data_IF_534743114329
#
_entry.id   IF_534743114329
#
_cell.length_a   1.000
_cell.length_b   1.000
_cell.length_c   1.000
_cell.angle_alpha   90.00
_cell.angle_beta   90.00
_cell.angle_gamma   90.00
#
_symmetry.space_group_name_H-M   'P 1'
#
loop_
_entity.id
_entity.type
_entity.pdbx_description
1 polymer ?
2 polymer ?
3 polymer ?
4 non-polymer ?
5 water ?
#
# COMPACT_ATOMS: atom_id res chain seq x y z
N UNK A 1 2.39 -14.24 13.34
CA UNK A 1 3.30 -15.38 13.25
C UNK A 1 4.04 -15.44 11.93
N UNK A 2 3.29 -15.36 10.81
CA UNK A 2 3.86 -15.38 9.46
C UNK A 2 4.40 -14.02 9.08
N UNK A 3 5.56 -13.99 8.41
CA UNK A 3 6.15 -12.71 8.01
C UNK A 3 6.61 -12.71 6.57
N UNK A 4 6.72 -11.52 5.97
CA UNK A 4 7.16 -11.42 4.60
C UNK A 4 8.00 -10.18 4.41
N UNK A 5 8.84 -10.20 3.38
CA UNK A 5 9.61 -9.03 2.97
C UNK A 5 9.30 -8.80 1.49
N UNK A 6 9.10 -7.54 1.08
CA UNK A 6 8.84 -7.21 -0.32
C UNK A 6 9.55 -5.93 -0.69
N UNK A 7 10.04 -5.87 -1.93
CA UNK A 7 10.54 -4.65 -2.54
C UNK A 7 9.58 -4.32 -3.66
N UNK A 8 9.25 -3.04 -3.82
CA UNK A 8 8.34 -2.53 -4.83
C UNK A 8 9.11 -1.50 -5.63
N UNK A 9 9.27 -1.74 -6.95
CA UNK A 9 9.97 -0.83 -7.86
C UNK A 9 8.95 -0.26 -8.81
N UNK A 10 9.06 1.04 -9.08
CA UNK A 10 8.24 1.72 -10.06
C UNK A 10 9.19 2.54 -10.93
N UNK A 11 9.14 2.32 -12.25
CA UNK A 11 9.95 3.03 -13.24
C UNK A 11 8.98 3.68 -14.21
N UNK A 12 8.99 5.02 -14.28
CA UNK A 12 8.00 5.71 -15.10
C UNK A 12 8.64 6.66 -16.06
N UNK A 13 8.38 6.46 -17.36
CA UNK A 13 8.91 7.39 -18.39
C UNK A 13 8.05 8.66 -18.39
N UNK A 14 8.59 9.76 -18.91
CA UNK A 14 7.83 11.03 -18.93
C UNK A 14 8.43 11.85 -20.09
N UNK A 15 8.12 11.46 -21.34
CA UNK A 15 8.70 12.17 -22.50
C UNK A 15 8.51 13.68 -22.42
N UNK A 16 9.60 14.39 -22.67
CA UNK A 16 9.64 15.85 -22.63
C UNK A 16 9.88 16.40 -21.23
N UNK A 17 9.92 15.51 -20.22
CA UNK A 17 10.08 15.93 -18.81
C UNK A 17 11.26 15.24 -18.14
N UNK A 18 12.29 14.96 -18.93
CA UNK A 18 13.50 14.34 -18.41
C UNK A 18 13.50 12.83 -18.53
N UNK A 19 14.47 12.20 -17.89
CA UNK A 19 14.66 10.76 -17.92
C UNK A 19 13.66 10.05 -16.97
N UNK A 20 13.38 8.76 -17.19
CA UNK A 20 12.40 8.07 -16.34
C UNK A 20 12.78 8.05 -14.87
N UNK A 21 11.78 8.23 -14.01
CA UNK A 21 11.96 8.21 -12.57
C UNK A 21 11.94 6.74 -12.12
N UNK A 22 12.85 6.38 -11.19
CA UNK A 22 12.88 5.05 -10.59
C UNK A 22 12.73 5.23 -9.09
N UNK A 23 11.74 4.57 -8.50
CA UNK A 23 11.54 4.60 -7.06
C UNK A 23 11.48 3.17 -6.56
N UNK A 24 12.17 2.89 -5.45
CA UNK A 24 12.15 1.57 -4.84
C UNK A 24 11.78 1.78 -3.38
N UNK A 25 10.88 0.92 -2.85
CA UNK A 25 10.51 0.94 -1.43
C UNK A 25 10.61 -0.49 -0.92
N UNK A 26 11.03 -0.66 0.34
CA UNK A 26 11.15 -1.97 0.95
C UNK A 26 10.21 -2.06 2.13
N UNK A 27 9.56 -3.23 2.28
CA UNK A 27 8.64 -3.48 3.39
C UNK A 27 8.94 -4.79 4.07
N UNK A 28 8.67 -4.84 5.39
CA UNK A 28 8.59 -6.07 6.16
C UNK A 28 7.12 -6.05 6.62
N UNK A 29 6.32 -7.00 6.13
CA UNK A 29 4.87 -7.04 6.41
C UNK A 29 4.27 -5.69 6.00
N UNK A 30 3.55 -4.97 6.90
CA UNK A 30 2.96 -3.67 6.59
C UNK A 30 3.81 -2.49 7.00
N UNK A 31 5.11 -2.73 7.26
CA UNK A 31 5.99 -1.66 7.69
C UNK A 31 7.03 -1.35 6.62
N UNK A 32 6.99 -0.13 6.06
CA UNK A 32 8.03 0.30 5.12
C UNK A 32 9.32 0.60 5.89
N UNK A 33 10.48 0.18 5.38
CA UNK A 33 11.72 0.43 6.10
C UNK A 33 12.81 1.15 5.29
N UNK A 34 12.69 1.18 3.95
CA UNK A 34 13.69 1.84 3.07
C UNK A 34 13.02 2.48 1.89
N UNK A 35 13.67 3.51 1.33
CA UNK A 35 13.25 4.12 0.08
C UNK A 35 14.46 4.58 -0.70
N UNK A 36 14.30 4.65 -2.01
CA UNK A 36 15.29 5.21 -2.95
C UNK A 36 14.47 5.90 -4.02
N UNK A 37 14.86 7.13 -4.37
CA UNK A 37 14.17 7.88 -5.40
C UNK A 37 15.20 8.54 -6.30
N UNK A 38 15.23 8.15 -7.58
CA UNK A 38 16.16 8.73 -8.55
C UNK A 38 15.95 10.25 -8.75
N UNK A 39 14.76 10.76 -8.39
CA UNK A 39 14.44 12.20 -8.47
C UNK A 39 14.89 13.02 -7.27
N UNK A 40 15.36 12.38 -6.18
CA UNK A 40 15.79 13.10 -4.99
C UNK A 40 17.00 13.99 -5.30
N UNK A 41 17.12 15.14 -4.60
CA UNK A 41 18.21 16.11 -4.76
C UNK A 41 19.58 15.39 -4.80
N UNK A 42 19.75 14.39 -3.92
CA UNK A 42 20.94 13.53 -3.85
C UNK A 42 20.43 12.07 -3.71
N UNK A 43 20.28 11.31 -4.82
CA UNK A 43 19.74 9.94 -4.71
C UNK A 43 20.60 8.97 -3.89
N UNK A 44 20.00 8.47 -2.82
CA UNK A 44 20.64 7.52 -1.93
C UNK A 44 19.54 6.73 -1.24
N UNK A 45 19.86 5.51 -0.78
CA UNK A 45 18.90 4.70 -0.03
C UNK A 45 18.74 5.35 1.34
N UNK A 46 17.50 5.57 1.76
CA UNK A 46 17.23 6.23 3.03
C UNK A 46 16.43 5.34 3.98
N UNK A 47 16.71 5.39 5.30
CA UNK A 47 15.91 4.58 6.26
C UNK A 47 14.53 5.17 6.46
N UNK A 48 13.53 4.30 6.64
CA UNK A 48 12.15 4.72 6.84
C UNK A 48 11.51 4.06 8.08
N UNK A 49 12.29 3.31 8.84
CA UNK A 49 11.86 2.68 10.08
C UNK A 49 13.03 2.77 11.09
N UNK A 50 12.78 3.00 12.38
CA UNK A 50 13.88 3.17 13.34
C UNK A 50 14.86 1.99 13.48
N UNK A 51 14.34 0.75 13.41
CA UNK A 51 15.17 -0.46 13.55
C UNK A 51 16.18 -0.71 12.42
N UNK A 52 16.05 -0.02 11.26
CA UNK A 52 17.00 -0.18 10.15
C UNK A 52 18.18 0.79 10.28
N UNK A 53 18.02 1.84 11.08
CA UNK A 53 19.04 2.89 11.25
C UNK A 53 20.38 2.35 11.76
N UNK A 54 20.37 1.23 12.51
CA UNK A 54 21.56 0.60 13.07
C UNK A 54 22.46 -0.07 12.02
N UNK A 55 21.98 -0.21 10.76
CA UNK A 55 22.79 -0.82 9.71
C UNK A 55 23.93 0.12 9.35
N UNK A 56 25.11 -0.47 9.11
CA UNK A 56 26.33 0.27 8.81
C UNK A 56 26.41 0.90 7.43
N UNK A 57 27.45 1.76 7.20
CA UNK A 57 27.61 2.43 5.89
C UNK A 57 27.73 1.48 4.70
N UNK A 58 28.29 0.29 4.93
CA UNK A 58 28.46 -0.77 3.93
C UNK A 58 27.09 -1.23 3.43
N UNK A 59 26.08 -1.29 4.32
CA UNK A 59 24.70 -1.66 3.97
C UNK A 59 24.08 -0.58 3.08
N UNK A 60 24.19 0.70 3.49
CA UNK A 60 23.63 1.83 2.76
C UNK A 60 24.28 2.04 1.40
N UNK A 61 25.61 1.85 1.29
CA UNK A 61 26.31 1.95 0.01
C UNK A 61 25.95 0.79 -0.92
N UNK A 62 25.80 -0.42 -0.37
CA UNK A 62 25.41 -1.64 -1.10
C UNK A 62 24.03 -1.44 -1.73
N UNK A 63 23.07 -0.94 -0.93
CA UNK A 63 21.70 -0.66 -1.38
C UNK A 63 21.69 0.42 -2.46
N UNK A 64 22.42 1.53 -2.22
CA UNK A 64 22.49 2.66 -3.17
C UNK A 64 23.07 2.23 -4.50
N UNK A 65 24.12 1.39 -4.51
CA UNK A 65 24.71 0.94 -5.76
C UNK A 65 23.75 0.08 -6.58
N UNK A 66 23.00 -0.83 -5.91
CA UNK A 66 22.00 -1.68 -6.55
C UNK A 66 20.92 -0.80 -7.18
N UNK A 67 20.38 0.16 -6.40
CA UNK A 67 19.29 1.01 -6.88
C UNK A 67 19.72 2.00 -7.98
N UNK A 68 20.99 2.46 -7.94
CA UNK A 68 21.52 3.33 -9.00
C UNK A 68 21.68 2.52 -10.30
N UNK A 69 22.11 1.24 -10.18
CA UNK A 69 22.23 0.35 -11.35
C UNK A 69 20.82 0.09 -11.90
N UNK A 70 19.84 -0.18 -11.00
CA UNK A 70 18.45 -0.42 -11.41
C UNK A 70 17.85 0.78 -12.13
N UNK A 71 18.20 2.03 -11.71
CA UNK A 71 17.71 3.25 -12.35
C UNK A 71 18.09 3.22 -13.83
N UNK A 72 19.35 2.82 -14.12
CA UNK A 72 19.85 2.76 -15.50
C UNK A 72 19.25 1.58 -16.28
N UNK A 73 19.17 0.39 -15.66
CA UNK A 73 18.59 -0.81 -16.28
C UNK A 73 17.11 -0.58 -16.67
N UNK A 74 16.33 0.04 -15.76
CA UNK A 74 14.91 0.28 -16.02
C UNK A 74 14.68 1.30 -17.11
N UNK A 75 15.60 2.25 -17.30
CA UNK A 75 15.50 3.23 -18.39
C UNK A 75 15.65 2.50 -19.72
N UNK A 76 16.55 1.50 -19.77
CA UNK A 76 16.77 0.67 -20.95
C UNK A 76 15.55 -0.23 -21.17
N UNK A 77 15.03 -0.83 -20.08
CA UNK A 77 13.85 -1.69 -20.16
C UNK A 77 12.63 -0.94 -20.70
N UNK A 78 12.42 0.31 -20.25
CA UNK A 78 11.30 1.12 -20.75
C UNK A 78 11.44 1.38 -22.26
N UNK A 79 12.65 1.69 -22.72
CA UNK A 79 12.90 1.90 -24.16
C UNK A 79 12.61 0.60 -24.92
N UNK A 80 13.04 -0.55 -24.37
CA UNK A 80 12.82 -1.85 -25.01
C UNK A 80 11.36 -2.22 -25.11
N UNK A 81 10.59 -2.07 -24.00
CA UNK A 81 9.18 -2.42 -23.97
C UNK A 81 8.35 -1.52 -24.87
N UNK A 82 8.73 -0.24 -24.97
CA UNK A 82 8.08 0.69 -25.89
C UNK A 82 8.20 0.10 -27.31
N UNK A 83 9.39 -0.40 -27.64
CA UNK A 83 9.67 -1.04 -28.93
C UNK A 83 8.89 -2.34 -29.13
N UNK A 84 8.79 -3.17 -28.07
CA UNK A 84 8.06 -4.45 -28.17
C UNK A 84 6.59 -4.25 -28.46
N UNK A 85 6.00 -3.11 -28.02
CA UNK A 85 4.58 -2.85 -28.24
C UNK A 85 4.30 -1.87 -29.37
N UNK A 86 5.33 -1.52 -30.17
CA UNK A 86 5.20 -0.58 -31.30
C UNK A 86 4.56 0.75 -30.86
N UNK A 87 4.94 1.19 -29.64
CA UNK A 87 4.39 2.43 -29.10
C UNK A 87 5.17 3.64 -29.53
N UNK A 88 4.49 4.77 -29.65
CA UNK A 88 5.12 6.03 -30.01
C UNK A 88 5.97 6.54 -28.85
N UNK A 89 6.96 7.40 -29.15
CA UNK A 89 7.85 7.97 -28.15
C UNK A 89 7.15 9.07 -27.31
N UNK A 90 5.87 9.34 -27.60
CA UNK A 90 5.06 10.40 -26.96
C UNK A 90 4.44 10.10 -25.60
N UNK A 91 3.99 8.88 -25.38
CA UNK A 91 3.29 8.53 -24.14
C UNK A 91 4.19 8.15 -22.98
N UNK A 92 3.67 8.29 -21.77
CA UNK A 92 4.35 7.92 -20.54
C UNK A 92 3.94 6.46 -20.24
N UNK A 93 4.92 5.63 -19.85
CA UNK A 93 4.67 4.22 -19.54
C UNK A 93 5.31 3.85 -18.22
N UNK A 94 4.82 2.78 -17.58
CA UNK A 94 5.31 2.37 -16.26
C UNK A 94 5.65 0.89 -16.23
N UNK A 95 6.84 0.57 -15.70
CA UNK A 95 7.20 -0.82 -15.40
C UNK A 95 7.15 -0.89 -13.87
N UNK A 96 6.49 -1.92 -13.34
CA UNK A 96 6.45 -2.15 -11.90
C UNK A 96 6.99 -3.51 -11.63
N UNK A 97 7.67 -3.69 -10.49
CA UNK A 97 8.23 -4.97 -10.08
C UNK A 97 7.97 -5.12 -8.57
N UNK A 98 7.54 -6.31 -8.15
CA UNK A 98 7.39 -6.65 -6.73
C UNK A 98 7.93 -8.05 -6.51
N UNK A 99 8.85 -8.18 -5.56
CA UNK A 99 9.48 -9.47 -5.28
C UNK A 99 9.77 -9.59 -3.80
N UNK A 100 9.98 -10.82 -3.34
CA UNK A 100 10.29 -11.03 -1.95
C UNK A 100 10.00 -12.43 -1.49
N UNK A 101 10.11 -12.64 -0.19
CA UNK A 101 10.00 -13.95 0.40
C UNK A 101 8.95 -13.95 1.49
N UNK A 102 8.27 -15.09 1.68
CA UNK A 102 7.30 -15.30 2.74
C UNK A 102 7.87 -16.37 3.67
N UNK A 103 7.79 -16.14 4.97
CA UNK A 103 8.19 -17.09 6.01
C UNK A 103 6.94 -17.58 6.73
N UNK A 104 6.95 -18.84 7.15
CA UNK A 104 5.86 -19.41 7.94
C UNK A 104 5.99 -19.05 9.41
N UNK A 105 5.07 -19.53 10.29
CA UNK A 105 5.18 -19.19 11.73
C UNK A 105 6.47 -19.65 12.42
N UNK A 106 7.13 -20.68 11.85
CA UNK A 106 8.40 -21.23 12.37
C UNK A 106 9.64 -20.54 11.78
N UNK A 107 9.42 -19.58 10.88
CA UNK A 107 10.51 -18.83 10.25
C UNK A 107 11.08 -19.41 8.98
N UNK A 108 10.56 -20.57 8.51
CA UNK A 108 11.05 -21.20 7.26
C UNK A 108 10.37 -20.57 6.03
N UNK A 109 11.07 -20.58 4.88
CA UNK A 109 10.56 -20.05 3.60
C UNK A 109 9.35 -20.83 3.12
N UNK A 110 8.19 -20.16 3.03
CA UNK A 110 6.95 -20.72 2.54
C UNK A 110 7.00 -20.66 1.03
N UNK A 111 7.32 -19.47 0.47
CA UNK A 111 7.43 -19.26 -0.97
C UNK A 111 8.08 -17.94 -1.33
N UNK A 112 8.60 -17.89 -2.54
CA UNK A 112 9.23 -16.71 -3.11
C UNK A 112 8.37 -16.12 -4.19
N UNK A 113 8.57 -14.82 -4.47
CA UNK A 113 7.80 -14.11 -5.47
C UNK A 113 8.69 -13.19 -6.27
N UNK A 114 8.38 -13.03 -7.56
CA UNK A 114 9.03 -12.04 -8.44
C UNK A 114 8.13 -11.76 -9.64
N UNK A 115 7.43 -10.63 -9.61
CA UNK A 115 6.47 -10.32 -10.67
C UNK A 115 6.72 -8.95 -11.24
N UNK A 116 6.52 -8.80 -12.56
CA UNK A 116 6.70 -7.53 -13.24
C UNK A 116 5.44 -7.21 -14.05
N UNK A 117 5.15 -5.92 -14.18
CA UNK A 117 3.99 -5.44 -14.91
C UNK A 117 4.35 -4.29 -15.81
N UNK A 118 3.59 -4.11 -16.87
CA UNK A 118 3.79 -2.99 -17.80
C UNK A 118 2.48 -2.29 -17.98
N UNK A 119 2.44 -0.99 -17.64
CA UNK A 119 1.22 -0.17 -17.63
C UNK A 119 0.07 -0.81 -16.81
N UNK A 120 0.42 -1.38 -15.67
CA UNK A 120 -0.52 -1.98 -14.73
C UNK A 120 -1.04 -3.35 -15.10
N UNK A 121 -0.51 -3.96 -16.17
CA UNK A 121 -0.88 -5.30 -16.61
C UNK A 121 0.22 -6.29 -16.38
N UNK A 122 -0.10 -7.51 -15.91
CA UNK A 122 0.92 -8.57 -15.73
C UNK A 122 1.75 -8.70 -16.98
N UNK A 123 3.07 -8.75 -16.83
CA UNK A 123 3.98 -8.84 -17.96
C UNK A 123 4.80 -10.14 -17.87
N UNK A 124 5.59 -10.30 -16.80
CA UNK A 124 6.36 -11.53 -16.59
C UNK A 124 6.40 -11.86 -15.10
N UNK A 125 6.27 -13.14 -14.75
CA UNK A 125 6.35 -13.53 -13.35
C UNK A 125 7.13 -14.81 -13.18
N UNK A 126 7.92 -14.88 -12.12
CA UNK A 126 8.65 -16.09 -11.77
C UNK A 126 7.63 -17.07 -11.19
N UNK A 127 7.65 -18.31 -11.68
CA UNK A 127 6.71 -19.32 -11.18
C UNK A 127 7.10 -19.71 -9.77
N UNK A 128 6.17 -20.36 -9.04
CA UNK A 128 6.39 -20.78 -7.65
C UNK A 128 7.60 -21.70 -7.49
N UNK A 129 7.94 -22.47 -8.56
CA UNK A 129 9.09 -23.39 -8.55
C UNK A 129 10.43 -22.63 -8.55
N UNK A 130 10.39 -21.29 -8.73
CA UNK A 130 11.54 -20.39 -8.76
C UNK A 130 12.55 -20.81 -9.84
N UNK A 131 12.07 -21.44 -10.92
CA UNK A 131 12.94 -21.96 -11.98
C UNK A 131 12.49 -21.60 -13.39
N UNK A 132 11.20 -21.32 -13.55
CA UNK A 132 10.60 -21.02 -14.85
C UNK A 132 9.79 -19.73 -14.80
N UNK A 133 9.51 -19.15 -15.97
CA UNK A 133 8.78 -17.88 -16.09
C UNK A 133 7.42 -18.05 -16.75
N UNK A 134 6.48 -17.14 -16.44
CA UNK A 134 5.17 -17.04 -17.08
C UNK A 134 5.14 -15.67 -17.77
N UNK A 135 5.24 -15.67 -19.11
CA UNK A 135 5.22 -14.46 -19.95
C UNK A 135 3.79 -14.25 -20.43
N UNK A 136 3.25 -13.04 -20.21
CA UNK A 136 1.85 -12.72 -20.56
C UNK A 136 1.55 -12.66 -22.05
N UNK A 137 2.53 -12.27 -22.89
CA UNK A 137 2.31 -12.11 -24.34
C UNK A 137 3.61 -12.28 -25.11
N UNK A 138 3.58 -12.03 -26.45
CA UNK A 138 4.78 -12.18 -27.29
C UNK A 138 5.87 -11.18 -26.95
N UNK A 139 5.50 -10.00 -26.41
CA UNK A 139 6.51 -9.01 -25.99
C UNK A 139 7.27 -9.56 -24.76
N UNK A 140 6.54 -10.05 -23.77
CA UNK A 140 7.14 -10.64 -22.56
C UNK A 140 8.00 -11.88 -22.84
N UNK A 141 7.73 -12.58 -23.96
CA UNK A 141 8.51 -13.75 -24.38
C UNK A 141 9.93 -13.34 -24.78
N UNK A 142 10.11 -12.09 -25.22
CA UNK A 142 11.43 -11.54 -25.56
C UNK A 142 12.21 -11.36 -24.28
N UNK A 143 11.59 -10.75 -23.26
CA UNK A 143 12.19 -10.56 -21.95
C UNK A 143 12.55 -11.95 -21.36
N UNK A 144 11.65 -12.93 -21.51
CA UNK A 144 11.86 -14.28 -21.00
C UNK A 144 13.15 -14.89 -21.56
N UNK A 145 13.39 -14.77 -22.88
CA UNK A 145 14.60 -15.27 -23.51
C UNK A 145 15.84 -14.55 -23.00
N UNK A 146 15.77 -13.22 -22.83
CA UNK A 146 16.88 -12.42 -22.30
C UNK A 146 17.22 -12.88 -20.87
N UNK A 147 16.18 -13.09 -20.04
CA UNK A 147 16.32 -13.49 -18.65
C UNK A 147 16.82 -14.92 -18.49
N UNK A 148 16.47 -15.80 -19.44
CA UNK A 148 16.97 -17.17 -19.45
C UNK A 148 18.47 -17.20 -19.81
N UNK A 149 18.88 -16.34 -20.76
CA UNK A 149 20.28 -16.21 -21.19
C UNK A 149 21.17 -15.68 -20.07
N UNK A 150 20.64 -14.75 -19.24
CA UNK A 150 21.37 -14.18 -18.12
C UNK A 150 21.26 -15.02 -16.84
N UNK A 151 20.51 -16.14 -16.89
CA UNK A 151 20.28 -17.06 -15.76
C UNK A 151 19.63 -16.35 -14.57
N UNK A 152 18.67 -15.44 -14.85
CA UNK A 152 17.98 -14.64 -13.83
C UNK A 152 17.26 -15.51 -12.80
N UNK A 153 16.47 -16.51 -13.26
CA UNK A 153 15.71 -17.39 -12.37
C UNK A 153 16.60 -18.11 -11.37
N UNK A 154 17.81 -18.54 -11.80
CA UNK A 154 18.78 -19.22 -10.95
C UNK A 154 19.31 -18.25 -9.88
N UNK A 155 19.60 -17.00 -10.30
CA UNK A 155 20.09 -15.95 -9.41
C UNK A 155 19.00 -15.61 -8.38
N UNK A 156 17.73 -15.48 -8.82
CA UNK A 156 16.59 -15.16 -7.95
C UNK A 156 16.31 -16.27 -6.97
N UNK A 157 16.32 -17.54 -7.42
CA UNK A 157 16.11 -18.66 -6.50
C UNK A 157 17.13 -18.59 -5.35
N UNK A 158 18.43 -18.40 -5.67
CA UNK A 158 19.51 -18.31 -4.67
C UNK A 158 19.27 -17.15 -3.69
N UNK A 159 18.87 -15.98 -4.20
CA UNK A 159 18.54 -14.82 -3.38
C UNK A 159 17.32 -15.11 -2.48
N UNK A 160 16.20 -15.57 -3.08
CA UNK A 160 14.95 -15.82 -2.36
C UNK A 160 15.06 -16.86 -1.27
N UNK A 161 15.83 -17.93 -1.51
CA UNK A 161 16.05 -19.01 -0.53
C UNK A 161 17.15 -18.67 0.47
N UNK A 162 18.03 -17.75 0.12
CA UNK A 162 19.19 -17.38 0.94
C UNK A 162 19.12 -16.01 1.55
N UNK A 163 19.75 -15.01 0.90
CA UNK A 163 19.82 -13.62 1.38
C UNK A 163 18.48 -13.01 1.81
N UNK A 164 17.41 -13.23 1.02
CA UNK A 164 16.08 -12.69 1.33
C UNK A 164 15.62 -13.14 2.70
N UNK A 165 15.65 -14.47 2.94
CA UNK A 165 15.22 -15.08 4.20
C UNK A 165 16.13 -14.64 5.37
N UNK A 166 17.44 -14.70 5.15
CA UNK A 166 18.43 -14.33 6.18
C UNK A 166 18.25 -12.88 6.64
N UNK A 167 18.10 -11.94 5.68
CA UNK A 167 17.93 -10.52 6.01
C UNK A 167 16.55 -10.25 6.61
N UNK A 168 15.49 -10.94 6.15
CA UNK A 168 14.17 -10.79 6.76
C UNK A 168 14.22 -11.20 8.24
N UNK A 169 14.87 -12.33 8.54
CA UNK A 169 15.02 -12.82 9.91
C UNK A 169 15.80 -11.82 10.79
N UNK A 170 16.81 -11.18 10.22
CA UNK A 170 17.62 -10.17 10.90
C UNK A 170 16.75 -8.96 11.24
N UNK A 171 15.96 -8.46 10.26
CA UNK A 171 15.07 -7.32 10.47
C UNK A 171 14.04 -7.65 11.53
N UNK A 172 13.46 -8.86 11.48
CA UNK A 172 12.46 -9.32 12.46
C UNK A 172 13.00 -9.32 13.88
N UNK A 173 14.28 -9.67 14.04
CA UNK A 173 14.94 -9.67 15.35
C UNK A 173 15.25 -8.21 15.79
N UNK A 174 15.85 -7.41 14.90
CA UNK A 174 16.18 -6.00 15.20
C UNK A 174 14.95 -5.13 15.47
N UNK A 175 13.87 -5.40 14.76
CA UNK A 175 12.63 -4.67 14.96
C UNK A 175 11.56 -5.46 15.69
N UNK A 176 11.97 -6.48 16.50
CA UNK A 176 11.01 -7.36 17.19
C UNK A 176 9.96 -6.64 18.04
N UNK A 177 10.31 -5.49 18.65
CA UNK A 177 9.36 -4.77 19.50
C UNK A 177 8.16 -4.19 18.74
N UNK A 178 8.30 -3.97 17.43
CA UNK A 178 7.20 -3.46 16.61
C UNK A 178 6.75 -4.52 15.58
N UNK A 179 7.70 -5.07 14.81
CA UNK A 179 7.38 -6.05 13.76
C UNK A 179 6.75 -7.31 14.28
N UNK A 180 7.12 -7.75 15.50
CA UNK A 180 6.58 -8.98 16.10
C UNK A 180 5.58 -8.68 17.21
N UNK A 181 5.02 -7.47 17.19
CA UNK A 181 4.00 -7.06 18.14
C UNK A 181 2.71 -6.81 17.39
N UNK A 182 1.68 -7.60 17.67
CA UNK A 182 0.38 -7.41 17.03
C UNK A 182 -0.46 -6.51 17.93
N UNK A 183 -0.90 -5.35 17.43
CA UNK A 183 -1.71 -4.39 18.20
C UNK A 183 -3.17 -4.65 17.90
N UNK A 184 -3.95 -5.01 18.93
CA UNK A 184 -5.35 -5.36 18.69
C UNK A 184 -6.19 -4.13 18.29
N UNK A 185 -7.30 -4.31 17.54
CA UNK A 185 -8.13 -3.14 17.23
C UNK A 185 -8.89 -2.65 18.47
N UNK A 186 -9.10 -1.33 18.56
CA UNK A 186 -9.95 -0.72 19.58
C UNK A 186 -11.28 -0.62 18.85
N UNK A 187 -12.33 -1.21 19.43
CA UNK A 187 -13.61 -1.29 18.72
C UNK A 187 -14.77 -0.61 19.43
N UNK A 188 -15.75 -0.18 18.62
CA UNK A 188 -17.01 0.43 19.06
C UNK A 188 -18.04 0.43 17.94
N UNK A 189 -19.32 0.45 18.30
CA UNK A 189 -20.43 0.46 17.34
C UNK A 189 -21.18 1.79 17.49
N UNK A 190 -21.29 2.57 16.40
CA UNK A 190 -22.02 3.83 16.37
C UNK A 190 -23.38 3.61 15.71
N UNK A 191 -24.34 4.48 16.00
CA UNK A 191 -25.70 4.40 15.49
C UNK A 191 -26.06 5.75 14.91
N UNK A 192 -26.53 5.77 13.65
CA UNK A 192 -26.88 7.00 12.94
C UNK A 192 -28.25 6.83 12.25
N UNK A 193 -29.35 7.43 12.76
CA UNK A 193 -30.64 7.30 12.05
C UNK A 193 -30.57 7.90 10.64
N UNK A 194 -31.13 7.21 9.64
CA UNK A 194 -31.13 7.68 8.24
C UNK A 194 -32.52 8.15 7.82
N UNK A 195 -33.55 7.68 8.54
CA UNK A 195 -34.96 7.99 8.33
C UNK A 195 -35.73 7.59 9.59
N UNK A 196 -37.06 7.73 9.57
CA UNK A 196 -37.90 7.35 10.71
C UNK A 196 -37.85 5.85 10.97
N UNK A 197 -37.62 5.03 9.93
CA UNK A 197 -37.69 3.58 10.10
C UNK A 197 -36.42 2.80 9.72
N UNK A 198 -35.27 3.47 9.54
CA UNK A 198 -33.99 2.77 9.35
C UNK A 198 -32.83 3.61 9.89
N UNK A 199 -31.78 2.94 10.35
CA UNK A 199 -30.60 3.58 10.91
C UNK A 199 -29.37 2.80 10.48
N UNK A 200 -28.22 3.49 10.44
CA UNK A 200 -26.95 2.85 10.09
C UNK A 200 -26.23 2.41 11.37
N UNK A 201 -25.79 1.14 11.40
CA UNK A 201 -24.97 0.64 12.49
C UNK A 201 -23.58 0.57 11.90
N UNK A 202 -22.61 1.23 12.53
CA UNK A 202 -21.24 1.23 12.00
C UNK A 202 -20.30 0.64 13.01
N UNK A 203 -19.60 -0.42 12.62
CA UNK A 203 -18.66 -1.11 13.45
C UNK A 203 -17.25 -0.64 13.12
N UNK A 204 -16.56 -0.02 14.09
CA UNK A 204 -15.22 0.53 13.95
C UNK A 204 -14.13 -0.36 14.52
N UNK A 205 -12.96 -0.35 13.86
CA UNK A 205 -11.75 -1.03 14.33
C UNK A 205 -10.62 -0.03 14.08
N UNK A 206 -9.96 0.43 15.15
CA UNK A 206 -8.90 1.44 15.09
C UNK A 206 -7.64 1.01 15.80
N UNK A 207 -6.51 1.55 15.35
CA UNK A 207 -5.21 1.33 15.98
C UNK A 207 -4.66 -0.08 15.94
N UNK A 208 -5.04 -0.87 14.92
CA UNK A 208 -4.56 -2.25 14.82
C UNK A 208 -3.33 -2.41 13.91
N UNK A 209 -2.55 -3.43 14.18
CA UNK A 209 -1.38 -3.79 13.38
C UNK A 209 -1.18 -5.29 13.55
N UNK A 210 -0.94 -6.10 12.49
CA UNK A 210 -0.88 -5.72 11.06
C UNK A 210 -2.25 -5.34 10.47
N UNK A 211 -2.26 -4.97 9.18
CA UNK A 211 -3.46 -4.52 8.47
C UNK A 211 -4.52 -5.58 8.29
N UNK A 212 -4.13 -6.86 8.26
CA UNK A 212 -5.06 -7.98 8.10
C UNK A 212 -6.08 -8.01 9.23
N UNK A 213 -7.38 -7.97 8.87
CA UNK A 213 -8.50 -7.97 9.82
C UNK A 213 -9.76 -8.48 9.10
N UNK A 214 -10.72 -9.00 9.85
CA UNK A 214 -12.00 -9.41 9.31
C UNK A 214 -13.09 -8.73 10.15
N UNK A 215 -13.88 -7.87 9.51
CA UNK A 215 -15.00 -7.13 10.11
C UNK A 215 -16.24 -7.58 9.37
N UNK A 216 -17.19 -8.20 10.06
CA UNK A 216 -18.43 -8.66 9.42
C UNK A 216 -19.64 -8.32 10.26
N UNK A 217 -20.79 -8.15 9.61
CA UNK A 217 -22.07 -7.92 10.28
C UNK A 217 -22.92 -9.16 10.06
N UNK A 218 -23.59 -9.60 11.12
CA UNK A 218 -24.48 -10.75 11.07
C UNK A 218 -25.85 -10.33 11.56
N UNK A 219 -26.91 -10.81 10.89
CA UNK A 219 -28.31 -10.58 11.28
C UNK A 219 -28.84 -11.96 11.63
N UNK A 220 -29.18 -12.18 12.92
CA UNK A 220 -29.66 -13.45 13.49
C UNK A 220 -28.64 -14.59 13.23
N UNK A 221 -27.36 -14.28 13.44
CA UNK A 221 -26.27 -15.23 13.24
C UNK A 221 -25.84 -15.51 11.81
N UNK A 222 -26.49 -14.89 10.80
CA UNK A 222 -26.11 -15.09 9.39
C UNK A 222 -25.43 -13.84 8.78
N UNK A 223 -24.34 -14.06 8.03
CA UNK A 223 -23.51 -13.04 7.36
C UNK A 223 -24.32 -12.12 6.45
N UNK A 224 -24.00 -10.81 6.50
CA UNK A 224 -24.69 -9.76 5.73
C UNK A 224 -23.80 -9.15 4.62
N UNK A 225 -23.02 -10.01 3.93
CA UNK A 225 -22.05 -9.69 2.87
C UNK A 225 -22.56 -8.66 1.86
N UNK A 226 -23.69 -8.93 1.19
CA UNK A 226 -24.28 -8.06 0.16
C UNK A 226 -24.80 -6.73 0.71
N UNK A 227 -25.19 -6.71 1.99
CA UNK A 227 -25.79 -5.56 2.67
C UNK A 227 -24.79 -4.67 3.42
N UNK A 228 -23.57 -5.19 3.66
CA UNK A 228 -22.52 -4.49 4.39
C UNK A 228 -21.68 -3.57 3.50
N UNK A 229 -21.59 -2.29 3.90
CA UNK A 229 -20.74 -1.28 3.26
C UNK A 229 -19.41 -1.39 4.03
N UNK A 230 -18.36 -1.85 3.35
CA UNK A 230 -17.06 -2.12 3.95
C UNK A 230 -15.98 -1.24 3.33
N UNK A 231 -15.40 -0.30 4.11
CA UNK A 231 -14.34 0.57 3.56
C UNK A 231 -13.03 -0.18 3.49
N UNK A 232 -12.13 0.25 2.58
CA UNK A 232 -10.81 -0.35 2.48
C UNK A 232 -10.04 -0.01 3.75
N UNK A 233 -9.23 -0.97 4.24
CA UNK A 233 -8.36 -0.77 5.41
C UNK A 233 -7.45 0.40 5.08
N UNK A 234 -7.35 1.35 6.01
CA UNK A 234 -6.59 2.58 5.76
C UNK A 234 -5.52 2.85 6.82
N UNK A 235 -4.37 3.46 6.45
CA UNK A 235 -3.33 3.71 7.44
C UNK A 235 -3.67 4.92 8.31
N UNK A 236 -3.44 4.80 9.62
CA UNK A 236 -3.66 5.94 10.52
C UNK A 236 -2.53 6.95 10.40
N UNK A 237 -1.35 6.48 9.97
CA UNK A 237 -0.17 7.31 9.79
C UNK A 237 0.87 7.16 10.88
N UNK A 238 0.56 6.36 11.92
CA UNK A 238 1.40 6.07 13.09
C UNK A 238 1.76 4.57 13.17
N UNK A 239 1.76 3.86 12.01
CA UNK A 239 2.00 2.42 11.80
C UNK A 239 0.70 1.59 11.83
N UNK A 240 -0.31 2.09 12.53
CA UNK A 240 -1.55 1.34 12.72
C UNK A 240 -2.54 1.56 11.58
N UNK A 241 -3.59 0.73 11.57
CA UNK A 241 -4.62 0.75 10.54
C UNK A 241 -6.01 0.95 11.11
N UNK A 242 -6.96 1.31 10.22
CA UNK A 242 -8.35 1.56 10.58
C UNK A 242 -9.26 0.90 9.58
N UNK A 243 -10.47 0.55 10.02
CA UNK A 243 -11.47 -0.04 9.12
C UNK A 243 -12.84 0.07 9.78
N UNK A 244 -13.88 0.14 8.95
CA UNK A 244 -15.25 0.13 9.44
C UNK A 244 -16.13 -0.65 8.47
N UNK A 245 -17.23 -1.20 9.01
CA UNK A 245 -18.24 -1.97 8.28
C UNK A 245 -19.59 -1.42 8.75
N UNK A 246 -20.48 -1.13 7.81
CA UNK A 246 -21.79 -0.57 8.15
C UNK A 246 -22.96 -1.29 7.49
N UNK A 247 -24.08 -1.36 8.21
CA UNK A 247 -25.34 -1.95 7.74
C UNK A 247 -26.48 -0.99 8.04
N UNK A 248 -27.45 -0.90 7.12
CA UNK A 248 -28.64 -0.08 7.28
C UNK A 248 -29.68 -1.06 7.79
N UNK A 249 -30.10 -0.86 9.04
CA UNK A 249 -31.01 -1.74 9.76
C UNK A 249 -32.41 -1.13 9.96
N UNK A 250 -33.50 -1.94 9.89
CA UNK A 250 -34.84 -1.37 10.18
C UNK A 250 -34.88 -0.92 11.64
N UNK A 251 -35.46 0.25 11.92
CA UNK A 251 -35.55 0.80 13.27
C UNK A 251 -36.26 -0.17 14.21
N UNK A 252 -35.65 -0.44 15.36
CA UNK A 252 -36.16 -1.37 16.36
C UNK A 252 -35.48 -2.74 16.32
N UNK A 253 -34.95 -3.12 15.13
CA UNK A 253 -34.29 -4.41 14.88
C UNK A 253 -32.76 -4.44 15.18
N UNK A 254 -32.19 -3.38 15.80
CA UNK A 254 -30.76 -3.25 16.09
C UNK A 254 -30.12 -4.40 16.85
N UNK A 255 -30.86 -5.00 17.81
CA UNK A 255 -30.33 -6.10 18.63
C UNK A 255 -30.18 -7.42 17.88
N UNK A 256 -30.73 -7.53 16.67
CA UNK A 256 -30.63 -8.74 15.85
C UNK A 256 -29.30 -8.74 15.08
N UNK A 257 -28.56 -7.61 15.15
CA UNK A 257 -27.30 -7.40 14.44
C UNK A 257 -26.07 -7.51 15.34
N UNK A 258 -25.06 -8.27 14.88
CA UNK A 258 -23.81 -8.43 15.62
C UNK A 258 -22.63 -8.17 14.71
N UNK A 259 -21.61 -7.47 15.23
CA UNK A 259 -20.38 -7.21 14.50
C UNK A 259 -19.31 -8.16 15.03
N UNK A 260 -18.65 -8.87 14.11
CA UNK A 260 -17.62 -9.84 14.45
C UNK A 260 -16.25 -9.36 14.01
N UNK A 261 -15.29 -9.29 14.95
CA UNK A 261 -13.93 -8.81 14.71
C UNK A 261 -12.91 -9.91 14.96
N UNK A 262 -12.10 -10.21 13.94
CA UNK A 262 -11.00 -11.18 14.00
C UNK A 262 -9.70 -10.47 13.66
N UNK A 263 -8.71 -10.55 14.56
CA UNK A 263 -7.39 -9.94 14.40
C UNK A 263 -6.37 -10.67 15.26
N UNK A 264 -5.10 -10.75 14.79
CA UNK A 264 -3.97 -11.39 15.46
C UNK A 264 -3.68 -10.85 16.88
N UNK A 265 -3.90 -9.56 17.11
CA UNK A 265 -3.64 -8.91 18.39
C UNK A 265 -4.64 -9.20 19.50
N UNK A 266 -5.81 -9.75 19.16
CA UNK A 266 -6.88 -10.02 20.13
C UNK A 266 -6.68 -11.31 20.93
N UNK A 267 -6.90 -11.29 22.27
CA UNK A 267 -6.81 -12.54 23.05
C UNK A 267 -7.86 -13.56 22.59
N UNK A 268 -9.06 -13.08 22.20
CA UNK A 268 -10.19 -13.86 21.69
C UNK A 268 -10.98 -13.01 20.67
N UNK A 269 -11.64 -13.60 19.63
CA UNK A 269 -12.43 -12.76 18.69
C UNK A 269 -13.54 -11.98 19.39
N UNK A 270 -13.90 -10.81 18.84
CA UNK A 270 -14.91 -9.96 19.46
C UNK A 270 -16.31 -10.10 18.84
N UNK A 271 -17.33 -9.95 19.68
CA UNK A 271 -18.74 -9.92 19.31
C UNK A 271 -19.26 -8.62 19.88
N UNK A 272 -19.69 -7.71 18.99
CA UNK A 272 -20.15 -6.40 19.39
C UNK A 272 -21.56 -6.14 18.91
N UNK A 273 -22.29 -5.35 19.69
CA UNK A 273 -23.65 -4.91 19.40
C UNK A 273 -23.69 -3.44 19.71
N UNK A 274 -24.69 -2.72 19.17
CA UNK A 274 -24.87 -1.31 19.50
C UNK A 274 -25.32 -1.28 20.97
N UNK A 275 -24.64 -0.46 21.78
CA UNK A 275 -24.95 -0.32 23.21
C UNK A 275 -25.60 1.07 23.41
N UNK A 276 -26.96 1.13 23.43
CA UNK A 276 -27.61 2.44 23.59
C UNK A 276 -27.35 3.04 24.98
N UNK B 1 -4.83 2.42 -23.14
CA UNK B 1 -4.14 2.05 -21.91
C UNK B 1 -5.23 1.91 -20.91
N UNK B 2 -5.12 0.99 -19.97
CA UNK B 2 -6.21 0.86 -19.00
C UNK B 2 -5.88 1.69 -17.80
N UNK B 3 -6.79 2.57 -17.45
CA UNK B 3 -6.53 3.48 -16.33
C UNK B 3 -7.55 3.25 -15.23
N UNK B 4 -7.14 3.40 -13.97
CA UNK B 4 -7.99 3.18 -12.81
C UNK B 4 -8.11 4.44 -12.00
N UNK B 5 -9.35 4.82 -11.65
CA UNK B 5 -9.62 6.04 -10.91
C UNK B 5 -9.32 5.87 -9.40
N UNK B 6 -8.82 6.91 -8.71
CA UNK B 6 -8.54 6.74 -7.27
C UNK B 6 -9.76 6.63 -6.38
N UNK B 7 -9.65 5.80 -5.35
CA UNK B 7 -10.62 5.73 -4.26
C UNK B 7 -10.04 6.75 -3.28
N UNK B 8 -10.89 7.49 -2.57
CA UNK B 8 -10.43 8.55 -1.67
C UNK B 8 -11.10 8.39 -0.31
N UNK B 9 -10.31 8.47 0.78
CA UNK B 9 -10.83 8.47 2.14
C UNK B 9 -10.22 9.63 2.91
N UNK B 10 -11.05 10.40 3.61
CA UNK B 10 -10.61 11.55 4.44
C UNK B 10 -11.01 11.23 5.84
N UNK B 11 -10.05 11.25 6.77
CA UNK B 11 -10.28 10.84 8.16
C UNK B 11 -9.19 11.33 9.07
N UNK B 12 -9.41 11.23 10.38
CA UNK B 12 -8.40 11.65 11.35
C UNK B 12 -7.63 10.43 11.86
N UNK B 13 -6.37 10.63 12.29
CA UNK B 13 -5.53 9.57 12.84
C UNK B 13 -6.13 9.02 14.14
N UNK B 14 -6.55 9.94 15.02
CA UNK B 14 -7.13 9.62 16.32
C UNK B 14 -8.60 10.04 16.34
N UNK B 15 -9.48 9.45 17.21
CA UNK B 15 -10.88 9.91 17.26
C UNK B 15 -10.93 11.43 17.47
N UNK B 16 -11.76 12.11 16.69
CA UNK B 16 -11.82 13.57 16.73
C UNK B 16 -12.46 14.14 17.99
N UNK B 17 -11.77 15.12 18.59
CA UNK B 17 -12.18 15.86 19.78
C UNK B 17 -11.87 17.33 19.50
N UNK B 18 -12.91 18.20 19.48
CA UNK B 18 -12.78 19.64 19.23
C UNK B 18 -11.79 20.29 20.18
N UNK B 19 -10.88 21.08 19.62
CA UNK B 19 -9.83 21.78 20.37
C UNK B 19 -8.62 20.93 20.68
N UNK B 20 -8.61 19.65 20.25
CA UNK B 20 -7.50 18.73 20.49
C UNK B 20 -6.71 18.45 19.21
N UNK B 21 -5.39 18.71 19.23
CA UNK B 21 -4.47 18.48 18.10
C UNK B 21 -4.59 17.03 17.63
N UNK B 22 -4.58 16.84 16.31
CA UNK B 22 -4.76 15.53 15.70
C UNK B 22 -4.05 15.55 14.33
N UNK B 23 -4.29 14.56 13.48
CA UNK B 23 -3.74 14.53 12.14
C UNK B 23 -4.86 14.27 11.16
N UNK B 24 -4.93 15.06 10.09
CA UNK B 24 -5.93 14.91 9.05
C UNK B 24 -5.27 14.09 7.94
N UNK B 25 -5.94 13.03 7.51
CA UNK B 25 -5.45 12.11 6.49
C UNK B 25 -6.32 12.11 5.25
N UNK B 26 -5.66 12.00 4.09
CA UNK B 26 -6.34 11.78 2.84
C UNK B 26 -5.63 10.62 2.20
N UNK B 27 -6.30 9.47 2.16
CA UNK B 27 -5.76 8.24 1.62
C UNK B 27 -6.30 8.03 0.21
N UNK B 28 -5.39 8.00 -0.78
CA UNK B 28 -5.74 7.77 -2.19
C UNK B 28 -5.19 6.41 -2.57
N UNK B 29 -6.01 5.56 -3.18
CA UNK B 29 -5.63 4.19 -3.51
C UNK B 29 -6.36 3.67 -4.73
N UNK B 30 -5.91 2.53 -5.24
CA UNK B 30 -6.50 1.86 -6.39
C UNK B 30 -6.38 2.57 -7.71
N UNK B 31 -5.46 3.55 -7.81
CA UNK B 31 -5.31 4.32 -9.05
C UNK B 31 -4.13 3.88 -9.90
N UNK B 32 -4.22 4.17 -11.19
CA UNK B 32 -3.19 3.88 -12.18
C UNK B 32 -3.48 4.77 -13.41
N UNK B 33 -2.50 5.53 -13.96
CA UNK B 33 -1.07 5.61 -13.59
C UNK B 33 -0.82 6.33 -12.25
N UNK B 34 0.45 6.45 -11.85
CA UNK B 34 0.86 6.96 -10.54
C UNK B 34 0.73 8.47 -10.33
N UNK B 35 0.83 9.29 -11.39
CA UNK B 35 0.74 10.74 -11.21
C UNK B 35 -0.61 11.10 -10.61
N UNK B 36 -0.60 11.88 -9.53
CA UNK B 36 -1.79 12.31 -8.81
C UNK B 36 -1.52 13.63 -8.09
N UNK B 37 -2.54 14.47 -8.01
CA UNK B 37 -2.47 15.76 -7.32
C UNK B 37 -3.39 15.67 -6.12
N UNK B 38 -2.84 15.86 -4.93
CA UNK B 38 -3.64 15.78 -3.71
C UNK B 38 -3.36 17.01 -2.86
N UNK B 39 -4.43 17.71 -2.47
CA UNK B 39 -4.34 18.85 -1.56
C UNK B 39 -5.30 18.68 -0.38
N UNK B 40 -4.87 19.07 0.82
CA UNK B 40 -5.73 19.08 2.00
C UNK B 40 -6.26 20.50 2.12
N UNK B 41 -7.57 20.65 2.36
CA UNK B 41 -8.20 21.96 2.43
C UNK B 41 -8.79 22.27 3.80
N UNK B 42 -8.66 23.54 4.21
CA UNK B 42 -9.25 24.07 5.45
C UNK B 42 -10.13 25.22 4.96
N UNK B 43 -11.47 25.06 5.05
CA UNK B 43 -12.48 26.03 4.59
C UNK B 43 -12.25 26.44 3.12
N UNK B 44 -12.01 25.44 2.27
CA UNK B 44 -11.81 25.58 0.84
C UNK B 44 -10.43 26.05 0.39
N UNK B 45 -9.52 26.35 1.35
CA UNK B 45 -8.16 26.83 1.06
C UNK B 45 -7.10 25.75 1.31
N UNK B 46 -6.13 25.64 0.38
CA UNK B 46 -5.04 24.66 0.42
C UNK B 46 -4.15 24.85 1.64
N UNK B 47 -3.95 23.76 2.41
CA UNK B 47 -3.08 23.75 3.58
C UNK B 47 -1.63 23.56 3.09
N UNK B 48 -0.69 24.31 3.66
CA UNK B 48 0.74 24.21 3.33
C UNK B 48 1.42 23.18 4.25
N UNK B 49 2.65 22.76 3.90
CA UNK B 49 3.48 21.82 4.67
C UNK B 49 2.88 20.41 4.83
N UNK B 50 1.94 20.03 3.93
CA UNK B 50 1.30 18.71 3.91
C UNK B 50 2.36 17.69 3.51
N UNK B 51 2.47 16.58 4.27
CA UNK B 51 3.44 15.52 4.01
C UNK B 51 2.78 14.35 3.31
N UNK B 52 3.57 13.48 2.67
CA UNK B 52 3.00 12.29 2.02
C UNK B 52 3.91 11.09 2.08
N UNK B 53 3.33 9.88 2.02
CA UNK B 53 4.08 8.62 2.04
C UNK B 53 4.81 8.40 0.71
N UNK B 54 5.79 7.49 0.71
CA UNK B 54 6.53 7.15 -0.52
C UNK B 54 5.64 6.32 -1.40
N UNK B 55 5.75 6.49 -2.73
CA UNK B 55 4.95 5.75 -3.68
C UNK B 55 5.12 4.24 -3.58
N UNK B 56 3.99 3.55 -3.40
CA UNK B 56 3.99 2.09 -3.34
C UNK B 56 2.74 1.59 -4.03
N UNK B 57 2.60 0.28 -4.16
CA UNK B 57 1.45 -0.29 -4.84
C UNK B 57 1.01 -1.61 -4.26
N UNK B 58 -0.25 -1.96 -4.54
CA UNK B 58 -0.92 -3.16 -4.07
C UNK B 58 -0.64 -4.36 -4.97
N UNK B 59 -1.11 -5.56 -4.56
CA UNK B 59 -0.94 -6.80 -5.31
C UNK B 59 -1.55 -6.74 -6.72
N UNK B 60 -2.60 -5.89 -6.91
CA UNK B 60 -3.24 -5.69 -8.22
C UNK B 60 -2.55 -4.59 -9.05
N UNK B 61 -1.34 -4.14 -8.62
CA UNK B 61 -0.52 -3.10 -9.28
C UNK B 61 -1.01 -1.66 -9.08
N UNK B 62 -2.18 -1.46 -8.44
CA UNK B 62 -2.68 -0.11 -8.27
C UNK B 62 -1.91 0.63 -7.18
N UNK B 63 -1.69 1.92 -7.38
CA UNK B 63 -0.90 2.74 -6.45
C UNK B 63 -1.70 3.24 -5.26
N UNK B 64 -1.00 3.60 -4.16
CA UNK B 64 -1.62 4.21 -2.98
C UNK B 64 -0.65 5.18 -2.33
N UNK B 65 -1.19 6.26 -1.75
CA UNK B 65 -0.42 7.29 -1.04
C UNK B 65 -1.24 7.82 0.09
N UNK B 66 -0.59 8.19 1.18
CA UNK B 66 -1.25 8.85 2.29
C UNK B 66 -0.69 10.28 2.36
N UNK B 67 -1.59 11.27 2.36
CA UNK B 67 -1.27 12.69 2.51
C UNK B 67 -1.78 13.05 3.89
N UNK B 68 -0.98 13.80 4.65
CA UNK B 68 -1.35 14.12 6.04
C UNK B 68 -0.80 15.43 6.52
N UNK B 69 -1.50 16.04 7.49
CA UNK B 69 -1.07 17.25 8.17
C UNK B 69 -1.65 17.32 9.57
N UNK B 70 -0.94 17.99 10.47
CA UNK B 70 -1.42 18.23 11.83
C UNK B 70 -2.59 19.23 11.72
N UNK B 71 -3.67 19.03 12.49
CA UNK B 71 -4.82 19.92 12.51
C UNK B 71 -5.53 19.84 13.85
N UNK B 72 -6.27 20.90 14.19
CA UNK B 72 -7.05 20.97 15.41
C UNK B 72 -8.51 21.10 14.98
N UNK B 73 -9.30 19.99 15.02
CA UNK B 73 -10.69 20.09 14.59
C UNK B 73 -11.53 20.96 15.52
N UNK B 74 -12.49 21.68 14.95
CA UNK B 74 -13.41 22.56 15.68
C UNK B 74 -14.82 22.23 15.20
N UNK B 75 -15.84 22.86 15.80
CA UNK B 75 -17.23 22.62 15.42
C UNK B 75 -17.52 23.13 14.01
N UNK B 76 -17.12 24.38 13.69
CA UNK B 76 -17.44 25.05 12.43
C UNK B 76 -16.38 24.97 11.30
N UNK B 77 -15.10 24.62 11.59
CA UNK B 77 -14.11 24.52 10.51
C UNK B 77 -14.39 23.30 9.65
N UNK B 78 -14.31 23.49 8.32
CA UNK B 78 -14.59 22.42 7.35
C UNK B 78 -13.30 21.95 6.71
N UNK B 79 -13.05 20.64 6.76
CA UNK B 79 -11.87 20.05 6.16
C UNK B 79 -12.25 19.16 5.00
N UNK B 80 -11.35 19.05 4.03
CA UNK B 80 -11.60 18.23 2.86
C UNK B 80 -10.30 17.88 2.17
N UNK B 81 -10.40 17.04 1.15
CA UNK B 81 -9.29 16.61 0.31
C UNK B 81 -9.67 16.83 -1.14
N UNK B 82 -8.77 17.47 -1.91
CA UNK B 82 -9.00 17.71 -3.33
C UNK B 82 -8.03 16.86 -4.12
N UNK B 83 -8.58 16.00 -4.98
CA UNK B 83 -7.82 15.05 -5.79
C UNK B 83 -8.01 15.23 -7.29
N UNK B 84 -6.90 15.28 -8.04
CA UNK B 84 -6.95 15.27 -9.49
C UNK B 84 -6.06 14.14 -10.02
N UNK B 85 -6.53 13.46 -11.08
CA UNK B 85 -5.89 12.30 -11.71
C UNK B 85 -6.31 12.33 -13.17
N UNK B 86 -5.55 11.70 -14.08
CA UNK B 86 -5.89 11.68 -15.52
C UNK B 86 -7.34 11.14 -15.79
N UNK B 87 -7.84 10.21 -14.93
CA UNK B 87 -9.18 9.62 -15.04
C UNK B 87 -10.31 10.60 -14.66
N UNK B 88 -9.98 11.72 -14.01
CA UNK B 88 -10.99 12.69 -13.57
C UNK B 88 -11.07 13.91 -14.50
N UNK B 89 -12.29 14.30 -14.94
CA UNK B 89 -12.44 15.48 -15.81
C UNK B 89 -12.17 16.78 -15.06
N UNK B 90 -12.51 16.81 -13.77
CA UNK B 90 -12.28 17.96 -12.88
C UNK B 90 -11.84 17.44 -11.51
N UNK B 91 -11.15 18.24 -10.66
CA UNK B 91 -10.76 17.74 -9.33
C UNK B 91 -11.94 17.28 -8.49
N UNK B 92 -11.77 16.16 -7.76
CA UNK B 92 -12.78 15.58 -6.90
C UNK B 92 -12.53 16.06 -5.47
N UNK B 93 -13.57 16.60 -4.82
CA UNK B 93 -13.43 17.08 -3.44
C UNK B 93 -14.23 16.16 -2.52
N UNK B 94 -13.55 15.59 -1.51
CA UNK B 94 -14.18 14.72 -0.53
C UNK B 94 -14.07 15.41 0.82
N UNK B 95 -15.21 15.68 1.45
CA UNK B 95 -15.27 16.38 2.74
C UNK B 95 -14.95 15.45 3.89
N UNK B 96 -14.30 15.97 4.92
CA UNK B 96 -14.01 15.20 6.11
C UNK B 96 -15.29 15.11 6.95
N UNK B 97 -15.71 13.88 7.23
CA UNK B 97 -16.88 13.57 8.02
C UNK B 97 -16.40 12.69 9.19
N UNK B 98 -16.48 13.25 10.40
CA UNK B 98 -16.10 12.67 11.70
C UNK B 98 -16.59 11.23 11.92
N UNK B 99 -17.78 10.90 11.36
CA UNK B 99 -18.42 9.59 11.47
C UNK B 99 -18.02 8.63 10.35
N UNK B 100 -17.00 8.99 9.54
CA UNK B 100 -16.55 8.19 8.40
C UNK B 100 -15.03 7.88 8.36
N UNK C 1 17.25 -6.65 2.51
CA UNK C 1 18.29 -6.40 1.51
C UNK C 1 17.73 -6.74 0.13
N UNK C 2 17.87 -5.85 -0.88
CA UNK C 2 17.30 -6.13 -2.20
C UNK C 2 18.13 -7.10 -3.02
N UNK C 3 17.56 -7.62 -4.11
CA UNK C 3 18.21 -8.49 -5.08
C UNK C 3 19.31 -7.67 -5.77
N UNK C 4 20.50 -8.24 -5.89
CA UNK C 4 21.73 -7.56 -6.31
C UNK C 4 22.02 -7.56 -7.81
N UNK C 5 21.27 -8.34 -8.60
CA UNK C 5 21.50 -8.40 -10.04
C UNK C 5 20.38 -7.67 -10.77
N UNK C 6 20.74 -6.91 -11.80
CA UNK C 6 19.73 -6.20 -12.60
C UNK C 6 19.87 -6.66 -14.04
N UNK C 7 18.74 -6.99 -14.69
CA UNK C 7 18.81 -7.47 -16.07
C UNK C 7 17.83 -6.74 -16.95
N UNK C 8 18.35 -6.09 -17.98
CA UNK C 8 17.55 -5.36 -18.97
C UNK C 8 16.50 -6.30 -19.57
N UNK C 9 15.24 -5.84 -19.62
CA UNK C 9 14.10 -6.57 -20.15
C UNK C 9 14.06 -6.51 -21.70
#
# INVERSE_FOLDING_TARGET
GSHSMRYFYTAMSRPGRGEPRFIAVGYVDDTQFVRFDSDAASPRTEPRAPWIEQEGPEYWDRNTQIFKTNTQTYRESLRNLRGYYNQSEAGSHIIQRMYGCDLGPDGRLLRGHDQSAYDGKDYIALNEDLSSWTAADTAAQITQRKWEAARVAEQLRAYLEGLCVEWLRRYLENGKETLQRADPPKTHVTHHPVSDHEATLRCWALGFYPAEITLTWQRDGEDQTQDTELVETRPAGDRTFQKWAAVVVPSGEEQRYTCHVQHEGLPKPLTLRWEP
MIQRTPKIQVYSRHPAENGKSNFLNCYVSGFHPSDIEVDLLKNGERIEKVEHSDLSFSKDWSFYLLYYTEFTPTEKDEYACRVNHVTLSQPKIVKWDRDM
LPFEKSTIM
#
